data_IF_404221417703
#
_entry.id   IF_404221417703
#
_cell.length_a   1.000
_cell.length_b   1.000
_cell.length_c   1.000
_cell.angle_alpha   90.00
_cell.angle_beta   90.00
_cell.angle_gamma   90.00
#
_symmetry.space_group_name_H-M   'P 1'
#
loop_
_entity.id
_entity.type
_entity.pdbx_description
1 polymer ?
#
# COMPACT_ATOMS: atom_id res chain seq x y z
N UNK A 1 -11.01 -16.60 0.89
CA UNK A 1 -10.11 -14.77 0.65
C UNK A 1 -10.34 -14.46 -1.20
N UNK A 2 -10.94 -13.65 -1.70
CA UNK A 2 -11.27 -13.12 -2.44
C UNK A 2 -10.32 -12.35 -3.14
N UNK A 3 -9.83 -11.86 -4.46
CA UNK A 3 -8.65 -11.39 -5.05
C UNK A 3 -8.59 -9.51 -4.49
N UNK A 4 -9.81 -9.51 -3.96
CA UNK A 4 -9.68 -8.32 -3.20
C UNK A 4 -9.52 -7.93 -1.66
N UNK A 5 -9.81 -8.94 -1.15
CA UNK A 5 -9.58 -8.77 0.42
C UNK A 5 -8.15 -9.09 0.12
N UNK A 6 -7.55 -10.27 -0.67
CA UNK A 6 -5.93 -10.04 -0.11
C UNK A 6 -5.12 -8.55 -0.84
N UNK A 7 -5.40 -8.27 -1.83
CA UNK A 7 -4.74 -6.91 -2.16
C UNK A 7 -4.87 -5.94 -0.94
N UNK A 8 -6.43 -5.74 -0.27
CA UNK A 8 -7.02 -4.92 1.38
C UNK A 8 -5.94 -5.37 2.19
N UNK A 9 -5.83 -6.53 2.60
CA UNK A 9 -4.74 -6.97 3.69
C UNK A 9 -3.34 -6.73 3.18
N UNK A 10 -2.67 -6.98 1.97
CA UNK A 10 -1.71 -6.25 1.46
C UNK A 10 -1.51 -5.02 1.66
N UNK A 11 -2.44 -4.02 1.78
CA UNK A 11 -2.49 -2.28 1.55
C UNK A 11 -1.88 -2.12 3.03
N UNK A 12 -2.86 -3.06 3.72
CA UNK A 12 -3.17 -2.63 5.23
C UNK A 12 -1.85 -3.08 6.23
N UNK A 13 -1.01 -4.39 5.79
CA UNK A 13 -0.02 -4.42 6.06
C UNK A 13 1.08 -3.59 6.13
N UNK A 14 1.12 -3.01 4.49
CA UNK A 14 2.47 -2.13 3.92
C UNK A 14 1.85 -0.43 4.63
N UNK A 15 0.27 -0.24 4.82
CA UNK A 15 0.27 1.06 5.77
C UNK A 15 0.88 0.87 7.17
N UNK A 16 0.68 0.06 7.49
CA UNK A 16 1.41 -0.57 9.34
C UNK A 16 3.08 -0.15 9.02
N UNK A 17 3.36 -1.25 8.42
CA UNK A 17 4.96 -1.06 7.93
C UNK A 17 5.62 0.31 8.04
N UNK A 18 4.97 0.76 6.78
CA UNK A 18 4.79 2.49 6.19
C UNK A 18 4.86 3.32 7.77
N UNK A 19 4.15 3.26 8.24
CA UNK A 19 3.88 3.70 9.74
C UNK A 19 4.78 3.63 10.77
N UNK A 20 5.38 2.46 11.23
CA UNK A 20 6.32 1.80 11.94
C UNK A 20 8.38 2.65 11.56
N UNK A 21 8.00 2.61 10.24
CA UNK A 21 9.32 2.90 9.66
C UNK A 21 9.32 4.81 9.76
N UNK A 22 8.57 5.10 9.65
CA UNK A 22 8.03 6.75 9.87
C UNK A 22 8.95 7.06 11.41
N UNK A 23 8.16 6.40 12.14
CA UNK A 23 7.97 6.20 13.73
C UNK A 23 9.67 5.82 14.29
N UNK A 24 10.19 4.77 13.58
CA UNK A 24 11.53 4.74 13.94
C UNK A 24 12.47 5.75 13.30
N UNK A 25 12.97 6.32 11.67
CA UNK A 25 12.98 7.12 11.16
C UNK A 25 12.31 8.52 11.21
N UNK A 26 12.78 9.30 11.83
CA UNK A 26 12.38 10.81 12.13
C UNK A 26 12.63 11.78 10.87
N UNK A 27 13.37 10.90 9.81
CA UNK A 27 13.67 11.62 8.46
C UNK A 27 12.48 10.76 7.35
N UNK A 28 11.32 11.99 6.96
CA UNK A 28 10.58 11.18 6.26
C UNK A 28 11.53 11.12 4.55
N UNK A 29 12.42 11.46 4.71
CA UNK A 29 13.23 12.04 3.14
C UNK A 29 14.26 10.45 3.26
N UNK A 30 13.88 9.45 4.34
CA UNK A 30 15.04 8.46 4.36
C UNK A 30 14.65 7.34 3.00
N UNK A 31 15.57 7.14 2.35
CA UNK A 31 15.68 6.21 1.06
C UNK A 31 14.24 4.88 1.47
N UNK A 32 14.43 4.01 2.44
CA UNK A 32 13.66 3.53 2.93
C UNK A 32 12.28 3.79 3.16
N UNK A 33 11.87 5.10 3.76
CA UNK A 33 10.41 5.59 3.85
C UNK A 33 9.89 5.86 2.56
N UNK A 34 10.88 6.33 1.77
CA UNK A 34 10.44 6.76 0.08
C UNK A 34 10.32 5.47 -1.00
N UNK A 35 10.83 4.29 -0.64
CA UNK A 35 10.87 2.95 -1.46
C UNK A 35 9.29 2.50 -0.62
N UNK A 36 9.15 2.43 0.71
CA UNK A 36 7.40 1.87 1.42
C UNK A 36 6.96 2.14 0.85
N UNK A 37 6.63 4.11 0.71
CA UNK A 37 5.65 4.91 0.81
C UNK A 37 5.46 4.12 -1.40
N UNK A 38 6.34 4.41 -2.24
CA UNK A 38 6.46 4.08 -3.74
C UNK A 38 5.58 2.48 -3.65
N UNK A 39 6.12 1.02 -2.91
CA UNK A 39 5.34 -0.17 -2.73
C UNK A 39 4.17 0.22 -2.70
N UNK A 40 3.49 0.99 -1.31
CA UNK A 40 2.05 1.53 -0.79
C UNK A 40 1.54 1.60 -2.16
N UNK A 41 2.06 2.98 -2.82
CA UNK A 41 1.14 3.43 -3.92
C UNK A 41 1.09 2.84 -5.02
N UNK A 42 2.04 1.62 -5.55
CA UNK A 42 2.03 0.61 -6.48
C UNK A 42 0.68 -0.01 -5.64
N UNK A 43 1.06 -0.96 -4.48
CA UNK A 43 -0.58 -1.68 -4.41
C UNK A 43 -1.76 -0.95 -4.47
N UNK A 44 -1.97 0.36 -4.10
CA UNK A 44 -3.16 1.37 -4.61
C UNK A 44 -4.11 1.73 -5.77
N UNK A 45 -2.74 1.86 -6.14
CA UNK A 45 -3.32 1.50 -8.02
C UNK A 45 -3.73 0.29 -8.51
N UNK A 46 -3.21 -0.57 -7.91
CA UNK A 46 -3.67 -1.86 -8.06
C UNK A 46 -5.12 -2.40 -7.50
N UNK A 47 -5.69 -2.21 -6.25
CA UNK A 47 -6.85 -1.94 -6.23
C UNK A 47 -7.61 -1.19 -6.60
N UNK A 48 -7.31 -0.25 -7.22
CA UNK A 48 -8.10 0.76 -7.45
C UNK A 48 -8.78 0.37 -9.09
N UNK A 49 -7.63 0.13 -9.43
CA UNK A 49 -7.42 -0.82 -10.92
C UNK A 49 -8.64 -1.93 -10.94
N UNK A 50 -8.72 -2.90 -9.96
CA UNK A 50 -9.44 -4.13 -9.95
C UNK A 50 -10.76 -3.53 -9.38
N UNK A 51 -11.54 -2.80 -8.47
CA UNK A 51 -12.51 -2.11 -8.21
C UNK A 51 -13.06 -1.53 -9.45
N UNK A 52 -12.13 -0.70 -9.87
CA UNK A 52 -13.23 -0.31 -11.55
C UNK A 52 -13.45 -1.27 -11.96
N UNK A 53 -12.63 -2.51 -12.66
CA UNK A 53 -13.27 -3.36 -13.62
C UNK A 53 -13.97 -4.25 -13.02
N UNK A 54 -14.39 -4.08 -11.81
CA UNK A 54 -15.44 -5.13 -11.12
C UNK A 54 -17.22 -4.21 -11.18
N UNK A 55 -16.58 -2.70 -11.24
CA UNK A 55 -17.57 -1.88 -11.15
C UNK A 55 -18.45 -1.57 -12.55
N UNK A 56 -17.26 -1.93 -13.94
CA UNK A 56 -17.35 -1.84 -15.24
C UNK A 56 -18.25 -2.89 -15.84
N UNK A 57 -18.78 -4.21 -14.71
CA UNK A 57 -18.95 -4.96 -15.19
C UNK A 57 -20.31 -5.84 -14.96
#
# INVERSE_FOLDING_TARGET
MSKIEKISSDLENLRIKLNILIAEKKDLLDPEIIIASQMLDSALNRYHKVIIEKMKK
#
